data_IF_879613178535
#
_entry.id   IF_879613178535
#
_cell.length_a   1.000
_cell.length_b   1.000
_cell.length_c   1.000
_cell.angle_alpha   90.00
_cell.angle_beta   90.00
_cell.angle_gamma   90.00
#
_symmetry.space_group_name_H-M   'P 1'
#
loop_
_entity.id
_entity.type
_entity.pdbx_description
1 polymer ?
#
# COMPACT_ATOMS: atom_id res chain seq x y z
N UNK A 1 23.18 18.60 -9.12
CA UNK A 1 21.50 18.63 -8.80
C UNK A 1 21.13 17.55 -9.18
N UNK A 2 19.79 16.86 -8.85
CA UNK A 2 19.64 15.63 -9.04
C UNK A 2 18.55 15.77 -10.22
N UNK A 3 18.56 14.93 -11.74
CA UNK A 3 17.86 14.97 -12.52
C UNK A 3 16.71 13.81 -12.35
N UNK A 4 15.27 14.54 -12.30
CA UNK A 4 14.50 12.94 -12.45
C UNK A 4 14.05 12.49 -14.06
N UNK A 5 13.78 11.78 -13.99
CA UNK A 5 13.00 10.59 -14.93
C UNK A 5 11.98 10.60 -14.66
N UNK A 6 10.95 10.59 -15.64
CA UNK A 6 9.32 9.62 -15.58
C UNK A 6 9.65 8.46 -15.32
N UNK A 7 8.92 7.65 -14.66
CA UNK A 7 9.05 5.82 -14.92
C UNK A 7 7.93 5.77 -15.74
N UNK A 8 8.79 5.14 -16.50
CA UNK A 8 8.09 3.78 -17.16
C UNK A 8 7.98 2.63 -17.40
N UNK A 9 7.26 2.03 -18.31
CA UNK A 9 7.70 0.54 -18.57
C UNK A 9 8.88 -0.04 -18.73
N UNK A 10 9.57 0.79 -19.53
CA UNK A 10 11.45 0.95 -19.99
C UNK A 10 12.28 0.64 -18.56
N UNK A 11 11.69 0.86 -17.59
CA UNK A 11 12.43 1.56 -16.74
C UNK A 11 12.32 0.27 -15.29
N UNK A 12 10.83 -1.14 -15.99
CA UNK A 12 10.88 -2.39 -14.52
C UNK A 12 12.23 -2.84 -14.62
N UNK A 13 13.23 -2.79 -15.15
CA UNK A 13 14.44 -3.64 -15.29
C UNK A 13 15.46 -2.82 -14.05
N UNK A 14 15.21 -1.62 -14.28
CA UNK A 14 16.36 -0.93 -13.24
C UNK A 14 15.63 -1.22 -11.96
N UNK A 15 14.29 -0.47 -11.75
CA UNK A 15 13.25 -0.83 -10.58
C UNK A 15 13.94 -1.84 -9.90
N UNK A 16 13.32 -3.26 -10.87
CA UNK A 16 13.68 -4.57 -9.91
C UNK A 16 15.22 -4.60 -9.76
N UNK A 17 16.18 -4.09 -9.74
CA UNK A 17 17.59 -4.21 -9.79
C UNK A 17 17.33 -4.10 -8.00
N UNK A 18 17.02 -2.52 -7.74
CA UNK A 18 17.01 -2.30 -6.41
C UNK A 18 16.29 -2.64 -5.75
N UNK A 19 15.15 -3.13 -5.84
CA UNK A 19 13.60 -3.62 -4.66
C UNK A 19 14.30 -5.11 -4.47
N UNK A 20 15.15 -6.07 -5.43
CA UNK A 20 15.22 -7.25 -5.43
C UNK A 20 16.29 -7.62 -4.20
N UNK A 21 17.32 -6.43 -3.68
CA UNK A 21 17.90 -5.97 -2.07
C UNK A 21 17.22 -5.75 -1.65
N UNK A 22 15.59 -4.95 -1.31
CA UNK A 22 14.88 -4.09 -0.65
C UNK A 22 14.60 -5.36 0.40
N UNK A 23 14.50 -5.20 1.48
CA UNK A 23 14.15 -5.73 2.96
C UNK A 23 12.90 -4.79 3.57
N UNK A 24 12.17 -3.88 3.12
CA UNK A 24 11.67 -2.85 3.63
C UNK A 24 9.75 -3.41 3.91
N UNK A 25 10.00 -4.58 3.02
CA UNK A 25 8.57 -5.23 2.97
C UNK A 25 7.19 -4.55 2.78
N UNK A 26 7.33 -3.30 2.38
CA UNK A 26 6.20 -2.55 1.61
C UNK A 26 5.93 -2.48 0.23
N UNK A 27 4.82 -2.29 -0.18
CA UNK A 27 4.43 -2.40 -1.54
C UNK A 27 4.73 -1.19 -2.50
N UNK A 28 5.18 0.04 -1.63
CA UNK A 28 6.07 0.79 -3.25
C UNK A 28 7.19 0.59 -3.21
N UNK A 29 7.61 -0.30 -2.83
CA UNK A 29 8.88 -0.76 -3.03
C UNK A 29 8.98 -2.26 -4.11
N UNK A 30 8.43 -1.75 -5.12
CA UNK A 30 8.11 -2.53 -5.81
C UNK A 30 8.00 -2.33 -7.86
N UNK A 31 8.37 -2.35 -8.77
CA UNK A 31 7.96 -2.10 -9.41
C UNK A 31 6.43 -2.37 -10.70
N UNK A 32 5.97 -2.95 -9.52
CA UNK A 32 4.40 -3.68 -10.48
C UNK A 32 3.74 -2.23 -9.73
N UNK A 33 3.66 -1.82 -8.65
CA UNK A 33 2.88 -0.67 -7.42
C UNK A 33 3.53 0.68 -8.13
N UNK A 34 5.05 0.72 -8.82
CA UNK A 34 5.20 2.10 -9.32
C UNK A 34 4.45 2.28 -10.73
N UNK A 35 4.30 1.05 -11.37
CA UNK A 35 3.90 1.35 -13.04
C UNK A 35 2.37 1.29 -12.50
N UNK A 36 1.70 0.23 -11.84
CA UNK A 36 0.00 0.20 -11.79
C UNK A 36 -0.04 1.66 -11.43
N UNK A 37 0.42 2.41 -10.54
CA UNK A 37 0.23 3.74 -9.62
C UNK A 37 0.56 5.03 -10.94
N UNK A 38 1.67 5.17 -11.42
CA UNK A 38 2.06 5.59 -12.53
C UNK A 38 1.63 6.77 -12.95
N UNK A 39 0.25 7.06 -13.32
CA UNK A 39 -1.00 7.71 -13.62
C UNK A 39 -1.59 8.96 -12.70
N UNK A 40 -1.66 8.15 -11.74
CA UNK A 40 -1.94 9.06 -10.49
C UNK A 40 -0.81 9.71 -9.53
N UNK A 41 0.00 8.74 -9.70
CA UNK A 41 1.44 9.39 -8.49
C UNK A 41 2.58 10.28 -10.05
N UNK A 42 2.51 9.77 -11.01
CA UNK A 42 3.76 10.18 -11.76
C UNK A 42 4.93 10.19 -11.10
N UNK A 43 5.61 9.18 -10.92
CA UNK A 43 6.62 8.62 -10.50
C UNK A 43 7.45 9.17 -11.29
N UNK A 44 8.69 9.40 -10.34
CA UNK A 44 10.03 9.94 -11.51
C UNK A 44 11.21 9.07 -10.53
N UNK A 45 12.17 8.83 -11.12
CA UNK A 45 13.38 8.84 -10.69
C UNK A 45 14.61 9.12 -10.64
N UNK A 46 15.90 9.61 -10.28
CA UNK A 46 17.59 9.53 -10.09
C UNK A 46 17.89 8.74 -9.24
N UNK A 47 19.02 8.42 -10.21
CA UNK A 47 20.11 7.61 -9.14
C UNK A 47 21.48 8.40 -8.90
N UNK A 48 21.47 8.75 -7.66
CA UNK A 48 22.35 9.17 -6.40
C UNK A 48 23.46 8.41 -5.51
N UNK A 49 24.49 9.01 -5.70
CA UNK A 49 25.12 7.86 -4.16
C UNK A 49 25.04 6.54 -4.28
N UNK A 50 24.90 5.79 -5.71
CA UNK A 50 24.53 4.31 -5.63
C UNK A 50 23.10 3.99 -5.14
N UNK A 51 22.45 5.11 -4.60
CA UNK A 51 21.13 4.79 -4.26
C UNK A 51 20.13 4.84 -5.68
N UNK A 52 18.59 4.31 -5.12
CA UNK A 52 17.60 4.67 -6.35
C UNK A 52 16.76 5.65 -5.27
N UNK A 53 16.70 7.10 -6.10
CA UNK A 53 15.98 7.78 -5.34
C UNK A 53 14.39 7.94 -6.46
N UNK A 54 13.38 7.67 -5.63
CA UNK A 54 11.76 7.94 -6.24
C UNK A 54 11.38 9.21 -5.51
N UNK A 55 10.53 9.41 -6.66
CA UNK A 55 9.32 10.85 -5.73
C UNK A 55 8.43 10.98 -6.76
N UNK A 56 7.09 11.28 -5.88
CA UNK A 56 6.16 10.81 -6.83
C UNK A 56 5.03 12.32 -6.44
N UNK A 57 4.05 12.68 -7.34
CA UNK A 57 3.17 13.64 -7.11
C UNK A 57 2.08 13.09 -6.19
N UNK A 58 2.31 13.83 -5.06
CA UNK A 58 0.64 13.08 -3.89
C UNK A 58 0.22 14.87 -3.46
N UNK A 59 -1.30 14.94 -3.82
CA UNK A 59 -1.91 16.23 -4.01
C UNK A 59 -0.86 17.31 -4.27
N UNK A 60 -0.24 17.28 -5.41
CA UNK A 60 -0.04 18.67 -6.30
C UNK A 60 1.32 18.77 -5.72
N UNK A 61 1.92 18.15 -4.81
CA UNK A 61 3.15 18.21 -4.33
C UNK A 61 4.18 17.00 -4.73
N UNK A 62 5.85 17.15 -4.91
CA UNK A 62 6.68 16.03 -4.66
C UNK A 62 6.80 15.86 -3.36
N UNK A 63 7.05 14.87 -3.22
CA UNK A 63 7.41 13.38 -2.41
C UNK A 63 8.57 12.88 -2.47
N UNK A 64 9.55 12.45 -1.70
CA UNK A 64 10.61 11.26 -2.19
C UNK A 64 10.08 9.79 -1.00
N UNK A 65 10.14 8.81 -1.62
CA UNK A 65 10.41 7.63 -0.82
C UNK A 65 11.74 7.81 -0.68
N UNK A 66 11.90 6.93 0.52
CA UNK A 66 13.01 6.63 1.19
C UNK A 66 13.77 6.15 0.41
N UNK A 67 15.23 6.53 0.31
CA UNK A 67 16.14 5.89 -0.96
C UNK A 67 16.58 4.27 -0.39
N UNK A 68 16.37 3.82 -1.51
CA UNK A 68 17.15 2.43 -1.65
C UNK A 68 18.01 2.24 -2.44
N UNK A 69 19.51 1.54 -1.60
CA UNK A 69 20.50 1.53 -1.83
C UNK A 69 20.93 0.38 -3.13
N UNK A 70 21.57 0.61 -3.88
CA UNK A 70 22.19 -0.58 -4.42
C UNK A 70 23.40 -1.13 -3.58
N UNK A 71 24.22 -1.78 -4.31
CA UNK A 71 25.04 -3.07 -3.59
C UNK A 71 26.76 -1.83 -2.68
N UNK A 72 26.67 -0.80 -2.98
CA UNK A 72 26.92 0.05 -2.38
C UNK A 72 26.92 1.59 -2.40
N UNK A 73 25.63 1.53 -2.43
CA UNK A 73 24.96 2.74 -2.19
C UNK A 73 24.65 3.18 -0.39
N UNK A 74 25.17 4.69 -0.59
CA UNK A 74 24.84 5.60 0.52
C UNK A 74 23.96 6.11 0.80
N UNK A 75 23.42 6.01 1.96
CA UNK A 75 21.64 6.51 1.62
C UNK A 75 21.53 7.90 2.43
N UNK A 76 22.69 8.18 2.99
CA UNK A 76 23.02 9.19 3.76
C UNK A 76 22.99 10.50 3.20
N UNK A 77 24.29 10.07 1.98
CA UNK A 77 24.65 11.07 0.75
C UNK A 77 23.57 11.17 0.06
N UNK A 78 22.54 10.36 -0.60
CA UNK A 78 21.37 10.56 -1.03
C UNK A 78 20.32 11.17 -0.23
N UNK A 79 19.95 10.98 1.07
CA UNK A 79 19.44 12.07 1.40
C UNK A 79 19.47 13.57 1.37
N UNK A 80 20.91 13.39 1.35
CA UNK A 80 21.58 15.09 1.24
C UNK A 80 21.61 15.63 0.23
N UNK A 81 21.56 14.65 -0.97
CA UNK A 81 21.15 15.07 -2.07
C UNK A 81 19.97 15.63 -2.26
N UNK A 82 19.01 14.53 -1.62
CA UNK A 82 17.51 15.83 -1.77
C UNK A 82 17.28 16.46 -1.04
N UNK A 83 17.91 17.21 0.22
CA UNK A 83 17.93 18.09 0.97
C UNK A 83 18.62 19.42 0.26
N UNK A 84 19.77 19.19 -1.23
CA UNK A 84 20.32 20.40 -1.77
C UNK A 84 19.57 20.59 -2.78
N UNK A 85 18.65 19.17 -3.63
CA UNK A 85 17.22 19.62 -4.21
C UNK A 85 16.51 20.22 -3.69
N UNK A 86 16.14 20.25 -2.96
CA UNK A 86 14.65 20.66 -1.98
C UNK A 86 15.26 22.16 -1.66
N UNK A 87 16.27 22.62 -1.46
CA UNK A 87 16.79 23.82 -0.88
C UNK A 87 17.00 24.41 -2.85
N UNK A 88 17.63 23.90 -3.51
CA UNK A 88 17.52 24.57 -5.24
C UNK A 88 16.38 25.15 -5.54
N UNK A 89 15.63 24.27 -5.26
CA UNK A 89 14.08 24.31 -5.98
C UNK A 89 13.09 24.61 -5.36
N UNK A 90 13.24 25.22 -4.61
CA UNK A 90 12.13 25.35 -3.58
C UNK A 90 10.91 24.29 -3.15
N UNK A 91 11.74 23.41 -3.29
CA UNK A 91 10.33 22.41 -3.01
C UNK A 91 10.62 22.19 -1.21
N UNK A 92 9.29 21.64 -0.85
CA UNK A 92 9.32 20.84 0.72
C UNK A 92 10.12 19.57 0.58
N UNK A 93 10.85 19.53 1.50
CA UNK A 93 11.63 18.41 2.43
C UNK A 93 10.47 17.25 2.54
N UNK A 94 10.13 16.35 1.86
CA UNK A 94 9.22 15.31 2.79
C UNK A 94 9.24 14.25 1.94
N UNK A 95 9.39 13.26 2.81
CA UNK A 95 10.29 12.05 3.17
C UNK A 95 9.29 10.98 3.31
N UNK A 96 8.40 10.48 2.37
CA UNK A 96 7.33 9.52 2.39
C UNK A 96 7.45 8.32 2.32
N UNK A 97 7.05 7.19 2.93
CA UNK A 97 6.95 5.54 2.22
C UNK A 97 8.26 5.39 3.30
N UNK A 98 8.51 5.94 4.94
CA UNK A 98 9.57 5.53 5.54
C UNK A 98 9.29 4.18 6.16
N UNK A 99 10.28 3.20 6.00
CA UNK A 99 10.34 2.10 6.83
C UNK A 99 10.30 2.11 8.34
N UNK A 100 9.18 1.79 9.06
CA UNK A 100 9.71 2.40 10.39
C UNK A 100 10.48 2.00 11.25
N UNK A 101 11.62 1.07 11.19
CA UNK A 101 12.60 0.53 11.36
C UNK A 101 13.68 1.73 10.98
N UNK A 102 13.27 2.35 9.97
CA UNK A 102 14.49 3.59 9.48
C UNK A 102 14.26 5.35 10.31
N UNK A 103 13.16 5.08 10.70
CA UNK A 103 12.76 6.32 11.84
C UNK A 103 13.48 6.89 12.73
N UNK A 104 14.66 6.20 13.20
CA UNK A 104 15.51 6.79 14.53
C UNK A 104 16.35 7.50 13.73
N UNK A 105 16.92 6.97 12.26
CA UNK A 105 17.77 7.69 11.55
C UNK A 105 17.33 8.93 11.20
N UNK A 106 16.23 9.03 10.41
CA UNK A 106 15.63 10.43 9.76
C UNK A 106 15.62 11.33 11.39
N UNK A 107 15.03 10.72 12.76
CA UNK A 107 14.72 11.82 13.83
C UNK A 107 15.78 12.40 14.44
N UNK A 108 17.07 12.09 13.84
CA UNK A 108 18.67 12.07 14.46
C UNK A 108 19.17 13.07 13.14
N UNK A 109 19.49 12.93 12.02
CA UNK A 109 19.38 13.72 11.07
C UNK A 109 18.53 15.30 10.85
N UNK A 110 17.38 15.17 11.30
CA UNK A 110 16.28 16.08 11.18
C UNK A 110 15.51 16.36 12.72
N UNK A 111 15.91 16.89 13.56
CA UNK A 111 15.53 16.53 14.87
C UNK A 111 13.91 17.48 15.16
N UNK A 112 13.69 18.58 13.47
CA UNK A 112 12.27 19.26 13.49
C UNK A 112 11.42 18.45 12.33
N UNK A 113 11.02 17.46 12.74
CA UNK A 113 10.08 17.31 11.40
C UNK A 113 8.51 16.89 12.18
N UNK A 114 7.22 17.06 11.14
CA UNK A 114 6.30 15.89 11.57
C UNK A 114 6.47 14.76 10.82
N UNK A 115 5.76 13.87 11.79
CA UNK A 115 5.89 12.39 11.60
C UNK A 115 4.45 12.01 11.05
N UNK A 116 3.80 11.57 10.05
CA UNK A 116 2.98 10.57 10.22
C UNK A 116 2.42 9.13 9.74
N UNK A 117 1.90 8.42 10.82
CA UNK A 117 2.00 6.58 10.74
C UNK A 117 0.47 6.68 10.49
N UNK A 118 -0.06 6.80 9.17
CA UNK A 118 -1.47 6.50 8.94
C UNK A 118 -1.79 4.92 9.11
N UNK A 119 -3.03 4.62 9.82
CA UNK A 119 -3.49 3.17 9.65
C UNK A 119 -3.73 2.92 8.31
N UNK A 120 -4.41 3.41 7.49
CA UNK A 120 -5.24 3.29 6.47
C UNK A 120 -4.06 3.01 5.32
N UNK A 121 -2.78 2.91 5.80
CA UNK A 121 -1.75 3.11 4.42
C UNK A 121 -0.79 1.98 4.78
N UNK A 122 -1.18 1.37 6.32
CA UNK A 122 0.02 0.44 6.60
C UNK A 122 -0.28 -0.70 5.59
N UNK A 123 0.81 -1.63 5.32
CA UNK A 123 0.61 -2.93 4.46
C UNK A 123 0.36 -4.40 5.43
N UNK A 124 -0.20 -4.87 5.08
CA UNK A 124 -0.44 -6.31 5.65
C UNK A 124 0.24 -7.38 5.24
N UNK A 125 0.80 -7.72 6.38
CA UNK A 125 2.04 -8.83 6.11
C UNK A 125 1.77 -10.07 6.55
N UNK A 126 1.23 -10.87 6.11
CA UNK A 126 1.52 -12.23 6.44
C UNK A 126 2.82 -13.74 6.09
N UNK A 127 2.52 -14.55 7.07
CA UNK A 127 4.10 -15.25 7.05
C UNK A 127 3.56 -16.30 5.51
N UNK A 128 4.24 -16.39 4.49
CA UNK A 128 4.12 -17.19 2.97
C UNK A 128 3.47 -18.63 3.63
N UNK A 129 3.94 -19.45 4.70
CA UNK A 129 3.80 -20.74 4.80
C UNK A 129 2.65 -21.27 5.34
N UNK A 130 1.96 -20.17 6.35
CA UNK A 130 0.53 -20.03 6.85
C UNK A 130 -0.53 -19.12 6.00
N UNK A 131 -0.08 -18.80 4.70
CA UNK A 131 -1.03 -18.59 3.16
C UNK A 131 -1.22 -19.33 2.71
N UNK A 132 0.03 -20.16 2.23
CA UNK A 132 0.39 -21.45 1.55
C UNK A 132 -0.58 -22.73 2.03
N UNK A 133 -0.35 -23.06 3.57
CA UNK A 133 -1.62 -24.18 3.99
C UNK A 133 -2.45 -23.75 4.84
N UNK A 134 -2.60 -22.37 5.04
CA UNK A 134 -4.01 -22.63 6.01
C UNK A 134 -4.11 -23.30 7.19
N UNK A 135 -3.05 -23.60 7.87
CA UNK A 135 -2.66 -24.75 9.13
C UNK A 135 -3.97 -24.36 10.19
N UNK A 136 -4.23 -25.42 10.90
CA UNK A 136 -4.48 -25.05 12.39
C UNK A 136 -6.03 -24.18 12.57
N UNK A 137 -6.71 -24.69 13.32
CA UNK A 137 -7.76 -24.09 14.25
C UNK A 137 -8.16 -22.47 13.32
N UNK A 138 -7.39 -21.67 13.08
CA UNK A 138 -7.10 -20.30 13.44
C UNK A 138 -7.55 -19.58 12.03
N UNK A 139 -7.54 -20.98 10.87
CA UNK A 139 -7.83 -20.50 9.19
C UNK A 139 -9.40 -21.77 9.14
N UNK A 140 -9.85 -22.45 9.94
CA UNK A 140 -10.76 -23.27 9.70
C UNK A 140 -11.75 -22.55 9.05
N UNK A 141 -12.29 -21.30 8.89
CA UNK A 141 -13.05 -20.33 8.21
C UNK A 141 -12.61 -20.81 6.86
N UNK A 142 -11.52 -20.18 6.35
CA UNK A 142 -11.18 -20.06 4.86
C UNK A 142 -11.02 -21.55 4.12
N UNK A 143 -10.63 -22.83 5.01
CA UNK A 143 -10.95 -23.83 4.45
C UNK A 143 -12.00 -24.26 4.43
N UNK A 144 -12.96 -24.03 5.14
CA UNK A 144 -14.28 -24.43 5.07
C UNK A 144 -14.87 -23.68 3.79
N UNK A 145 -14.80 -22.42 3.43
CA UNK A 145 -14.90 -21.77 2.25
C UNK A 145 -14.32 -22.50 1.09
N UNK A 146 -13.08 -23.21 1.07
CA UNK A 146 -11.95 -23.55 0.28
C UNK A 146 -12.84 -24.87 -0.05
N UNK A 147 -13.22 -25.87 1.01
CA UNK A 147 -13.61 -26.97 1.07
C UNK A 147 -14.93 -27.33 0.43
N UNK A 148 -15.68 -25.97 0.33
CA UNK A 148 -17.38 -25.95 -0.21
C UNK A 148 -16.95 -25.68 -2.04
N UNK A 149 -16.01 -24.51 -2.30
CA UNK A 149 -15.81 -23.60 -3.55
C UNK A 149 -15.27 -25.58 -4.53
N UNK A 150 -14.77 -26.44 -3.83
CA UNK A 150 -14.40 -27.76 -4.80
C UNK A 150 -14.72 -28.56 -4.80
N UNK A 151 -15.15 -28.67 -3.60
CA UNK A 151 -16.87 -29.45 -4.01
C UNK A 151 -18.02 -28.88 -4.89
N UNK A 152 -18.26 -27.75 -5.01
CA UNK A 152 -18.94 -27.23 -5.90
C UNK A 152 -18.47 -26.90 -7.55
N UNK A 153 -17.26 -26.99 -7.40
CA UNK A 153 -16.45 -26.97 -8.77
C UNK A 153 -15.24 -27.61 -8.85
N UNK A 154 -15.53 -29.21 -8.81
CA UNK A 154 -15.03 -30.14 -8.64
C UNK A 154 -13.57 -29.92 -9.81
N UNK A 155 -14.26 -29.55 -11.20
CA UNK A 155 -13.25 -29.23 -12.11
C UNK A 155 -11.92 -28.02 -11.54
N UNK A 156 -12.50 -26.98 -11.04
CA UNK A 156 -11.47 -25.75 -10.54
C UNK A 156 -9.75 -26.52 -10.58
N UNK A 157 -9.18 -25.69 -10.57
CA UNK A 157 -7.56 -26.06 -10.93
C UNK A 157 -7.17 -24.33 -10.75
N UNK A 158 -5.77 -24.57 -10.14
CA UNK A 158 -5.04 -23.56 -10.01
C UNK A 158 -3.98 -24.04 -11.42
N UNK A 159 -3.97 -22.21 -12.22
CA UNK A 159 -3.02 -22.62 -12.73
C UNK A 159 -2.07 -20.92 -13.21
N UNK A 160 -0.59 -21.40 -13.12
CA UNK A 160 -0.12 -20.33 -13.51
C UNK A 160 -0.23 -19.15 -14.61
N UNK A 161 -0.44 -18.29 -15.19
CA UNK A 161 -0.77 -17.27 -15.68
C UNK A 161 0.71 -16.44 -16.61
N UNK A 162 0.50 -16.61 -18.31
CA UNK A 162 1.45 -15.83 -18.51
C UNK A 162 1.38 -15.22 -20.20
N UNK A 163 1.87 -14.39 -20.84
CA UNK A 163 1.66 -13.49 -21.93
C UNK A 163 0.50 -14.98 -22.78
N UNK A 164 0.45 -15.97 -22.75
CA UNK A 164 0.13 -16.53 -23.67
C UNK A 164 -1.29 -16.77 -23.29
N UNK A 165 -1.84 -16.51 -21.79
CA UNK A 165 -3.11 -16.86 -21.10
C UNK A 165 -3.80 -15.19 -21.53
N UNK A 166 -3.43 -13.91 -22.31
CA UNK A 166 -3.85 -13.03 -22.09
C UNK A 166 -5.01 -12.94 -23.24
N UNK A 167 -5.74 -13.82 -23.54
CA UNK A 167 -7.38 -14.04 -24.22
C UNK A 167 -7.94 -14.33 -22.93
N UNK A 168 -7.69 -15.37 -21.57
CA UNK A 168 -8.34 -15.93 -20.81
C UNK A 168 -8.25 -14.99 -19.53
N UNK A 169 -7.66 -13.88 -19.64
CA UNK A 169 -7.47 -12.46 -18.26
C UNK A 169 -8.50 -11.28 -18.95
N UNK A 170 -8.75 -11.31 -20.48
CA UNK A 170 -9.18 -10.54 -21.31
C UNK A 170 -11.08 -10.54 -20.87
N UNK A 171 -11.35 -11.51 -21.05
CA UNK A 171 -12.51 -12.77 -20.96
C UNK A 171 -12.89 -12.57 -19.47
N UNK A 172 -12.02 -12.60 -18.41
CA UNK A 172 -11.92 -12.36 -17.05
C UNK A 172 -12.66 -11.33 -16.58
N UNK A 173 -11.76 -10.60 -17.22
CA UNK A 173 -12.03 -8.69 -16.80
C UNK A 173 -13.34 -8.40 -17.68
N UNK A 174 -14.00 -8.83 -18.59
CA UNK A 174 -15.32 -8.47 -18.85
C UNK A 174 -16.11 -9.17 -18.49
N UNK A 175 -16.27 -10.43 -17.42
CA UNK A 175 -16.91 -11.21 -16.83
C UNK A 175 -17.14 -10.68 -15.25
N UNK A 176 -15.98 -9.96 -15.14
CA UNK A 176 -15.62 -9.23 -13.46
C UNK A 176 -16.15 -7.78 -13.85
N UNK A 177 -16.42 -6.99 -14.93
CA UNK A 177 -16.88 -5.75 -14.95
C UNK A 177 -18.68 -6.01 -15.31
N UNK A 178 -19.14 -7.01 -15.17
CA UNK A 178 -20.47 -7.46 -15.17
C UNK A 178 -20.88 -7.34 -13.85
N UNK A 179 -20.44 -8.15 -12.97
CA UNK A 179 -20.09 -8.22 -11.84
C UNK A 179 -20.25 -7.21 -10.54
N UNK A 180 -19.24 -6.68 -11.15
CA UNK A 180 -18.58 -5.29 -10.39
C UNK A 180 -19.47 -4.35 -10.20
N UNK A 181 -20.20 -4.08 -8.91
CA UNK A 181 -21.02 -3.28 -7.89
C UNK A 181 -20.44 -1.91 -7.61
N UNK A 182 -19.15 -1.82 -7.43
CA UNK A 182 -18.84 -0.40 -6.52
C UNK A 182 -18.64 0.64 -7.76
N UNK A 183 -19.35 1.60 -7.12
CA UNK A 183 -19.76 2.95 -7.99
C UNK A 183 -18.43 3.96 -8.02
N UNK A 184 -17.49 3.90 -6.78
CA UNK A 184 -16.86 4.75 -6.54
C UNK A 184 -15.84 5.00 -6.97
N UNK A 185 -15.54 6.62 -7.24
CA UNK A 185 -14.81 7.17 -8.49
C UNK A 185 -13.09 6.31 -8.37
N UNK A 186 -12.82 5.96 -6.94
CA UNK A 186 -11.59 5.28 -6.84
C UNK A 186 -11.52 3.77 -7.02
N UNK A 187 -12.72 2.94 -6.61
CA UNK A 187 -12.84 1.57 -6.66
C UNK A 187 -12.82 1.13 -8.74
N UNK A 188 -13.24 1.94 -9.17
CA UNK A 188 -13.18 2.43 -10.21
C UNK A 188 -11.93 2.79 -11.43
N UNK A 189 -11.32 3.48 -10.36
CA UNK A 189 -9.63 3.93 -11.19
C UNK A 189 -9.02 2.68 -10.81
N UNK A 190 -8.68 1.83 -9.36
CA UNK A 190 -8.22 0.61 -9.09
C UNK A 190 -8.35 -0.39 -10.05
N UNK A 191 -9.59 -0.64 -9.99
CA UNK A 191 -9.36 -2.07 -11.50
C UNK A 191 -9.37 -1.27 -12.45
N UNK A 192 -9.30 -0.03 -13.46
CA UNK A 192 -8.73 0.51 -14.49
C UNK A 192 -7.20 0.08 -14.67
N UNK A 193 -6.58 0.39 -13.36
CA UNK A 193 -5.28 0.26 -13.16
C UNK A 193 -4.94 -1.47 -13.05
N UNK A 194 -5.46 -1.91 -12.28
CA UNK A 194 -5.43 -3.70 -12.29
C UNK A 194 -5.58 -4.18 -13.87
N UNK A 195 -6.01 -3.42 -14.69
CA UNK A 195 -6.38 -4.22 -15.58
C UNK A 195 -5.10 -3.88 -17.11
N UNK A 196 -4.35 -2.65 -16.51
CA UNK A 196 -3.53 -2.07 -17.26
C UNK A 196 -1.84 -2.68 -16.48
N UNK A 197 -2.07 -3.21 -15.52
CA UNK A 197 -0.91 -3.76 -15.17
C UNK A 197 -1.37 -5.22 -15.57
N UNK A 198 -2.42 -5.67 -15.64
CA UNK A 198 -2.54 -7.15 -16.30
C UNK A 198 -1.70 -7.35 -17.82
N UNK A 199 -1.92 -6.68 -18.70
CA UNK A 199 -1.26 -6.14 -19.76
C UNK A 199 0.30 -6.20 -20.12
N UNK A 200 0.47 -6.05 -18.77
CA UNK A 200 2.05 -6.18 -18.69
C UNK A 200 2.83 -7.79 -18.50
N UNK A 201 1.79 -8.45 -18.10
CA UNK A 201 2.07 -9.93 -17.88
C UNK A 201 3.03 -10.49 -19.34
N UNK A 202 2.79 -10.20 -20.17
CA UNK A 202 3.56 -10.61 -21.49
C UNK A 202 5.52 -10.18 -21.00
N UNK A 203 5.74 -9.38 -20.62
CA UNK A 203 6.89 -8.56 -20.24
C UNK A 203 7.75 -9.83 -19.58
N UNK A 204 7.12 -10.83 -18.93
CA UNK A 204 7.64 -12.02 -18.28
C UNK A 204 8.42 -11.72 -16.73
N UNK A 205 7.72 -10.48 -16.07
CA UNK A 205 8.30 -10.22 -14.91
C UNK A 205 7.17 -10.20 -13.95
N UNK A 206 6.31 -10.31 -13.89
CA UNK A 206 5.18 -9.95 -13.10
C UNK A 206 5.26 -11.98 -13.36
N UNK A 207 4.43 -12.46 -11.75
CA UNK A 207 3.72 -13.50 -11.19
C UNK A 207 2.27 -13.64 -11.38
N UNK A 208 2.31 -14.25 -12.38
CA UNK A 208 0.60 -14.58 -12.36
C UNK A 208 -0.08 -15.31 -12.55
N UNK A 209 -1.46 -15.86 -11.70
CA UNK A 209 -1.99 -17.36 -11.48
C UNK A 209 -3.48 -17.09 -11.22
N UNK A 210 -3.88 -17.89 -11.83
CA UNK A 210 -5.67 -17.93 -12.19
C UNK A 210 -6.33 -19.28 -11.41
N UNK A 211 -7.47 -19.11 -11.51
CA UNK A 211 -7.95 -20.54 -11.21
C UNK A 211 -9.19 -20.74 -11.94
N UNK A 212 -8.98 -21.66 -13.23
CA UNK A 212 -10.06 -22.14 -14.30
C UNK A 212 -10.99 -22.89 -13.31
N UNK A 213 -12.30 -22.73 -14.24
CA UNK A 213 -13.47 -23.69 -13.47
C UNK A 213 -14.01 -24.05 -14.92
N UNK A 214 -14.35 -25.02 -15.65
CA UNK A 214 -14.68 -25.58 -17.32
C UNK A 214 -13.91 -24.82 -17.84
N UNK A 215 -12.25 -24.84 -17.84
CA UNK A 215 -11.76 -23.84 -18.63
C UNK A 215 -11.94 -22.17 -18.83
N UNK A 216 -12.87 -22.02 -18.01
CA UNK A 216 -12.89 -20.74 -17.45
C UNK A 216 -12.43 -19.96 -16.44
N UNK A 217 -11.81 -18.73 -16.50
CA UNK A 217 -11.00 -17.85 -15.45
C UNK A 217 -11.98 -17.57 -14.27
N UNK A 218 -12.18 -17.59 -13.48
CA UNK A 218 -12.92 -17.45 -12.52
C UNK A 218 -12.54 -16.58 -11.39
N UNK A 219 -11.00 -16.36 -11.35
CA UNK A 219 -10.06 -15.72 -10.15
C UNK A 219 -8.81 -15.55 -10.56
N UNK A 220 -8.16 -14.51 -10.60
CA UNK A 220 -6.89 -14.30 -10.75
C UNK A 220 -6.20 -13.69 -9.71
N UNK A 221 -4.71 -13.56 -9.62
CA UNK A 221 -4.05 -12.55 -8.99
C UNK A 221 -2.46 -12.59 -9.69
N UNK A 222 -1.91 -11.13 -9.63
CA UNK A 222 -0.53 -10.61 -9.65
C UNK A 222 0.02 -10.56 -8.79
N UNK A 223 1.31 -10.72 -9.31
CA UNK A 223 2.50 -10.70 -8.11
C UNK A 223 4.02 -10.12 -8.74
N UNK A 224 5.00 -9.82 -7.47
CA UNK A 224 5.91 -9.92 -7.93
C UNK A 224 6.76 -10.34 -6.10
N UNK A 225 7.93 -10.50 -6.70
CA UNK A 225 9.03 -10.81 -5.44
C UNK A 225 10.22 -10.03 -5.26
N UNK A 226 9.68 -9.26 -4.13
CA UNK A 226 10.73 -7.74 -4.08
C UNK A 226 11.34 -8.47 -2.66
N UNK A 227 12.82 -8.71 -2.50
CA UNK A 227 13.85 -9.09 -0.95
C UNK A 227 12.88 -10.19 -0.30
N UNK A 228 12.60 -11.19 -0.77
CA UNK A 228 11.95 -12.08 0.06
C UNK A 228 10.33 -11.99 0.25
N UNK A 229 9.76 -10.66 -0.42
CA UNK A 229 7.99 -10.49 -0.16
C UNK A 229 7.55 -10.99 -1.09
N UNK A 230 6.79 -11.46 -1.33
CA UNK A 230 5.60 -11.74 -2.39
C UNK A 230 4.89 -10.56 -2.27
N UNK A 231 4.68 -9.74 -3.42
CA UNK A 231 4.06 -8.37 -3.10
C UNK A 231 2.96 -8.84 -3.94
N UNK A 232 1.98 -8.95 -3.22
CA UNK A 232 0.16 -9.43 -4.40
C UNK A 232 -0.24 -8.22 -4.59
N UNK A 233 -0.47 -7.24 -6.39
CA UNK A 233 -1.24 -6.11 -6.80
C UNK A 233 -2.42 -6.25 -6.68
N UNK A 234 -2.44 -7.45 -7.73
CA UNK A 234 -4.19 -8.07 -8.16
C UNK A 234 -4.47 -9.46 -7.29
N UNK A 235 -5.38 -8.80 -7.09
CA UNK A 235 -6.09 -10.70 -6.14
C UNK A 235 -7.69 -9.83 -6.92
N UNK A 236 -8.18 -10.99 -7.62
CA UNK A 236 -10.14 -10.44 -7.82
C UNK A 236 -10.72 -11.78 -8.13
N UNK A 237 -11.96 -11.99 -8.02
CA UNK A 237 -12.55 -13.43 -8.18
C UNK A 237 -13.89 -13.05 -8.09
N UNK A 238 -14.59 -13.76 -9.24
CA UNK A 238 -15.77 -13.26 -9.74
C UNK A 238 -16.89 -13.29 -8.17
N UNK A 239 -18.36 -12.93 -8.28
CA UNK A 239 -18.68 -12.47 -7.13
C UNK A 239 -19.85 -14.19 -7.14
N UNK A 240 -19.80 -14.62 -8.22
CA UNK A 240 -20.69 -15.82 -8.94
C UNK A 240 -20.36 -17.37 -8.23
N UNK A 241 -18.70 -17.01 -8.20
CA UNK A 241 -18.21 -18.19 -7.35
C UNK A 241 -17.65 -17.94 -6.19
N UNK A 242 -18.87 -18.45 -5.21
CA UNK A 242 -18.66 -18.10 -3.70
C UNK A 242 -17.50 -19.38 -3.16
N UNK A 243 -16.13 -18.79 -2.50
CA UNK A 243 -15.10 -19.19 -1.91
C UNK A 243 -13.74 -19.09 -3.04
N UNK A 244 -13.74 -18.73 -4.68
CA UNK A 244 -13.05 -18.61 -5.08
C UNK A 244 -11.98 -17.61 -5.09
N UNK A 245 -12.58 -16.78 -4.04
CA UNK A 245 -11.25 -15.79 -3.46
C UNK A 245 -10.21 -16.43 -2.35
N UNK A 246 -10.55 -17.11 -1.36
CA UNK A 246 -9.75 -18.00 -0.39
C UNK A 246 -8.97 -19.06 -0.88
N UNK A 247 -9.85 -19.94 -2.44
CA UNK A 247 -8.80 -20.76 -2.58
C UNK A 247 -7.77 -20.19 -3.96
N UNK A 248 -8.19 -19.19 -4.79
CA UNK A 248 -6.72 -18.45 -5.33
C UNK A 248 -5.99 -17.80 -4.10
N UNK A 249 -6.19 -17.40 -2.94
CA UNK A 249 -4.97 -17.02 -2.50
C UNK A 249 -4.32 -17.97 -1.62
N UNK A 250 -4.62 -19.19 -1.44
CA UNK A 250 -4.12 -20.38 -0.85
C UNK A 250 -3.27 -20.72 -1.98
N UNK A 251 -3.62 -20.99 -2.76
CA UNK A 251 -3.23 -21.56 -4.43
C UNK A 251 -2.26 -20.66 -4.59
N UNK A 252 -2.06 -19.74 -4.89
CA UNK A 252 -1.08 -18.47 -5.12
C UNK A 252 0.15 -18.68 -4.72
N UNK A 253 -0.12 -18.15 -2.97
CA UNK A 253 0.80 -18.41 -1.80
C UNK A 253 1.72 -19.98 -2.24
N UNK A 254 0.89 -21.24 -2.30
CA UNK A 254 1.54 -22.13 -2.02
C UNK A 254 2.38 -22.46 -3.34
N UNK A 255 1.73 -21.77 -4.59
CA UNK A 255 2.93 -21.64 -6.25
C UNK A 255 4.13 -20.83 -5.86
N UNK A 256 3.80 -19.94 -5.50
CA UNK A 256 4.99 -18.67 -5.25
C UNK A 256 5.63 -18.20 -4.15
N UNK A 257 5.11 -18.69 -3.00
CA UNK A 257 5.60 -18.32 -2.26
C UNK A 257 6.42 -19.04 -1.48
N UNK A 258 6.73 -20.13 -1.95
CA UNK A 258 8.37 -20.75 -1.06
C UNK A 258 9.00 -20.22 -1.16
N UNK A 259 9.77 -19.23 -1.63
CA UNK A 259 11.52 -18.63 -1.72
C UNK A 259 10.79 -16.93 -0.74
N UNK A 260 9.36 -16.48 -0.20
CA UNK A 260 9.78 -15.96 0.43
C UNK A 260 9.16 -15.97 2.08
N UNK A 261 9.38 -15.28 2.59
CA UNK A 261 9.39 -14.72 4.05
C UNK A 261 7.76 -14.43 4.82
N UNK A 262 7.59 -13.16 3.93
CA UNK A 262 6.11 -12.89 3.93
C UNK A 262 5.34 -12.40 2.28
N UNK A 263 3.98 -12.91 2.42
CA UNK A 263 3.37 -12.02 1.43
C UNK A 263 2.78 -11.07 1.87
N UNK A 264 3.09 -9.79 0.98
CA UNK A 264 2.39 -8.36 0.84
C UNK A 264 1.25 -7.88 0.33
N UNK A 265 -0.08 -7.80 1.12
CA UNK A 265 -0.90 -7.60 0.55
C UNK A 265 -1.80 -6.13 0.12
N UNK A 266 -1.41 -5.63 0.73
CA UNK A 266 -0.80 -3.87 0.28
C UNK A 266 -1.83 -3.50 1.36
N UNK A 267 -2.08 -1.86 1.69
CA UNK A 267 -2.92 -1.74 2.80
C UNK A 267 -4.52 -1.59 2.00
N UNK A 268 -5.14 -1.01 3.08
CA UNK A 268 -6.68 -1.14 3.24
C UNK A 268 -7.52 0.52 2.45
N UNK A 269 -6.64 1.32 2.36
CA UNK A 269 -7.10 2.78 1.90
C UNK A 269 -8.30 3.02 2.73
N UNK A 270 -8.39 2.81 4.04
CA UNK A 270 -9.51 3.00 4.88
C UNK A 270 -10.97 2.67 4.28
N UNK A 271 -10.87 1.45 3.41
CA UNK A 271 -12.18 0.73 3.36
C UNK A 271 -12.18 -0.28 4.44
N UNK A 272 -13.30 -0.57 5.11
CA UNK A 272 -13.49 -1.05 6.01
C UNK A 272 -13.74 -2.47 5.55
N UNK A 273 -14.28 -2.64 3.99
CA UNK A 273 -14.85 -3.99 3.60
C UNK A 273 -13.39 -4.77 3.83
N UNK A 274 -12.43 -3.63 2.83
CA UNK A 274 -11.52 -4.88 2.56
C UNK A 274 -10.10 -4.42 4.02
N UNK A 275 -10.59 -3.97 4.63
CA UNK A 275 -9.99 -3.92 6.29
C UNK A 275 -10.18 -5.16 6.77
N UNK A 276 -12.03 -4.79 7.12
CA UNK A 276 -12.16 -6.63 7.30
C UNK A 276 -11.67 -7.85 6.81
N UNK A 277 -11.71 -7.74 5.62
CA UNK A 277 -11.14 -8.82 4.74
C UNK A 277 -9.64 -9.33 4.97
N UNK A 278 -8.85 -8.45 4.70
CA UNK A 278 -7.76 -8.74 5.30
C UNK A 278 -7.11 -9.34 6.77
N UNK A 279 -7.74 -8.44 7.83
CA UNK A 279 -7.73 -9.22 8.69
C UNK A 279 -8.01 -10.67 9.39
N UNK A 280 -8.99 -11.03 8.14
CA UNK A 280 -9.94 -12.76 8.37
C UNK A 280 -8.54 -13.52 8.13
N UNK A 281 -7.78 -12.79 7.44
CA UNK A 281 -6.54 -13.51 6.96
C UNK A 281 -5.15 -13.98 8.13
N UNK A 282 -5.21 -13.11 9.31
CA UNK A 282 -4.63 -12.90 10.38
C UNK A 282 -3.22 -12.71 10.03
N UNK A 283 -3.00 -11.13 9.22
CA UNK A 283 -1.76 -10.95 9.39
C UNK A 283 -0.71 -10.87 10.54
N UNK A 284 0.29 -11.09 10.59
CA UNK A 284 1.77 -10.91 11.71
C UNK A 284 1.98 -9.92 11.75
N UNK A 285 2.20 -9.01 10.98
CA UNK A 285 2.57 -7.35 10.89
C UNK A 285 1.97 -6.87 10.51
N UNK A 286 1.45 -5.41 10.51
CA UNK A 286 0.91 -4.22 9.75
C UNK A 286 2.36 -3.24 9.31
N UNK A 287 3.02 -3.23 8.35
CA UNK A 287 3.98 -2.45 8.33
C UNK A 287 3.38 -1.44 7.59
N UNK A 288 4.23 -0.18 9.02
CA UNK A 288 4.10 0.73 8.94
C UNK A 288 4.72 1.72 7.59
N UNK A 289 4.16 2.87 7.16
CA UNK A 289 4.53 3.51 5.94
C UNK A 289 4.95 5.23 7.04
N UNK A 290 5.74 5.39 7.28
CA UNK A 290 6.40 6.75 7.71
C UNK A 290 6.05 8.03 6.91
N UNK A 291 5.54 8.96 6.85
CA UNK A 291 5.70 10.70 6.20
C UNK A 291 6.48 11.60 7.04
N UNK A 292 7.41 11.78 6.89
CA UNK A 292 8.40 12.85 7.40
C UNK A 292 8.35 14.10 6.53
N UNK A 293 7.91 14.71 7.51
CA UNK A 293 7.77 16.77 6.67
C UNK A 293 9.11 17.63 7.59
N UNK A 294 9.95 17.60 6.87
CA UNK A 294 10.97 18.51 7.40
C UNK A 294 10.74 20.08 7.45
N UNK A 295 10.56 20.32 9.10
CA UNK A 295 10.50 21.99 9.04
C UNK A 295 11.49 22.57 8.60
N UNK A 296 11.40 23.58 7.63
CA UNK A 296 12.23 24.85 7.71
C UNK A 296 12.25 26.21 8.40
N UNK A 297 13.45 26.75 8.34
CA UNK A 297 13.53 27.74 9.42
C UNK A 297 12.25 28.83 9.44
N UNK A 298 11.68 28.84 7.81
CA UNK A 298 10.74 29.80 7.51
C UNK A 298 9.63 29.17 8.70
N UNK A 299 9.75 28.01 8.42
CA UNK A 299 8.11 27.76 9.35
C UNK A 299 8.19 27.86 10.53
N UNK A 300 9.23 27.99 11.18
CA UNK A 300 9.00 28.57 12.22
C UNK A 300 8.30 29.59 12.45
N UNK A 301 8.56 30.56 11.26
CA UNK A 301 7.94 31.99 11.57
C UNK A 301 6.35 31.94 11.43
N UNK A 302 5.81 30.80 11.25
CA UNK A 302 4.74 30.59 11.08
C UNK A 302 3.87 29.98 12.26
N UNK A 303 3.94 30.49 13.46
CA UNK A 303 3.24 30.34 14.14
C UNK A 303 1.81 30.48 14.35
N UNK A 304 1.15 29.29 14.41
CA UNK A 304 -0.01 29.29 14.25
C UNK A 304 -0.97 30.30 15.21
N UNK A 305 -1.31 31.36 14.26
CA UNK A 305 -1.46 33.20 15.22
C UNK A 305 -3.33 32.74 15.78
N UNK A 306 -2.97 32.89 17.29
CA UNK A 306 -3.51 33.08 17.78
C UNK A 306 -5.03 34.02 17.13
N UNK A 307 -6.23 33.73 16.78
CA UNK A 307 -7.08 34.85 16.39
C UNK A 307 -8.21 34.79 17.26
N UNK A 308 -8.41 36.38 17.41
CA UNK A 308 -9.71 36.53 18.18
C UNK A 308 -10.95 37.39 17.93
N UNK A 309 -11.84 36.84 18.10
CA UNK A 309 -12.96 37.74 17.48
C UNK A 309 -14.04 38.03 19.03
N UNK A 310 -15.29 38.89 18.94
CA UNK A 310 -15.84 39.34 19.65
C UNK A 310 -16.09 38.08 20.60
N UNK A 311 -16.47 37.21 20.27
CA UNK A 311 -16.98 35.58 20.42
C UNK A 311 -16.01 34.41 21.62
N UNK A 312 -14.86 34.72 20.59
CA UNK A 312 -13.95 33.65 20.39
C UNK A 312 -12.57 33.71 20.34
N UNK A 313 -11.82 32.88 20.94
CA UNK A 313 -10.29 32.98 20.81
C UNK A 313 -10.11 31.34 20.01
N UNK A 314 -9.81 31.52 19.33
CA UNK A 314 -9.28 30.17 18.44
C UNK A 314 -7.38 30.16 18.69
N UNK A 315 -7.34 29.43 19.35
CA UNK A 315 -5.71 29.02 19.62
C UNK A 315 -4.95 27.20 18.99
N UNK A 316 -3.99 27.57 18.75
CA UNK A 316 -3.35 25.73 18.64
C UNK A 316 -4.05 25.10 19.33
N UNK A 317 -4.31 23.69 19.14
CA UNK A 317 -4.25 22.58 19.77
C UNK A 317 -2.92 22.06 21.19
N UNK A 318 -2.99 22.33 21.85
CA UNK A 318 -2.21 21.77 22.71
C UNK A 318 -2.16 20.62 23.63
N UNK A 319 -1.14 19.91 24.50
CA UNK A 319 -1.52 18.66 24.97
C UNK A 319 -2.23 18.61 26.17
N UNK A 320 -2.44 19.72 26.44
CA UNK A 320 -3.34 20.08 28.10
C UNK A 320 -4.59 20.22 27.12
N UNK A 321 -5.35 20.10 25.85
CA UNK A 321 -6.49 19.99 25.22
C UNK A 321 -6.63 19.13 24.48
N UNK A 322 -6.12 17.97 24.95
CA UNK A 322 -6.16 16.75 24.80
C UNK A 322 -7.73 15.78 25.51
N UNK A 323 -7.88 16.11 26.75
CA UNK A 323 -8.83 15.44 27.27
C UNK A 323 -10.39 16.08 26.85
N UNK A 324 -10.53 17.55 26.79
CA UNK A 324 -11.11 18.36 25.91
C UNK A 324 -11.60 18.13 24.22
N UNK A 325 -11.02 17.56 23.69
CA UNK A 325 -10.76 17.37 22.03
C UNK A 325 -11.46 15.75 22.26
N UNK A 326 -10.36 15.13 23.15
CA UNK A 326 -11.06 13.68 22.98
C UNK A 326 -12.63 13.65 23.48
N UNK A 327 -13.41 14.26 24.30
CA UNK A 327 -14.26 14.55 25.01
C UNK A 327 -15.44 15.04 23.77
N UNK A 328 -14.67 15.46 23.06
CA UNK A 328 -15.59 16.37 21.80
C UNK A 328 -15.83 15.49 20.31
N UNK A 329 -14.82 14.41 20.48
CA UNK A 329 -15.15 13.61 19.31
C UNK A 329 -16.36 12.22 19.99
N UNK A 330 -16.52 11.87 20.85
CA UNK A 330 -17.43 11.04 21.19
C UNK A 330 -18.28 12.30 21.70
N UNK A 331 -18.95 13.45 21.20
CA UNK A 331 -20.30 13.75 21.96
C UNK A 331 -21.48 13.49 20.44
N UNK A 332 -22.07 12.78 21.21
CA UNK A 332 -23.01 12.40 20.11
C UNK A 332 -23.93 13.15 19.53
N UNK A 333 -24.47 14.69 20.16
CA UNK A 333 -25.00 15.31 19.57
C UNK A 333 -24.36 16.09 18.15
N UNK A 334 -23.11 16.26 18.65
CA UNK A 334 -21.75 16.80 17.24
C UNK A 334 -21.49 15.97 16.47
N UNK A 335 -21.24 14.68 16.82
CA UNK A 335 -20.90 13.35 15.76
C UNK A 335 -22.47 13.34 14.39
N UNK A 336 -23.69 13.38 15.12
CA UNK A 336 -25.03 13.52 14.32
C UNK A 336 -24.89 14.35 13.29
N UNK A 337 -24.48 15.77 13.43
CA UNK A 337 -23.95 16.84 12.56
C UNK A 337 -22.35 16.91 11.74
N UNK A 338 -21.71 15.82 11.93
CA UNK A 338 -20.39 16.13 11.29
C UNK A 338 -20.42 14.64 10.12
N UNK A 339 -21.49 13.80 9.96
CA UNK A 339 -21.96 12.97 9.49
C UNK A 339 -20.84 12.05 9.41
N UNK A 340 -20.04 11.81 11.08
CA UNK A 340 -18.72 11.03 10.94
C UNK A 340 -18.70 10.19 12.50
N UNK A 341 -19.17 9.58 12.51
CA UNK A 341 -19.07 8.22 14.32
C UNK A 341 -17.96 8.23 14.82
N UNK A 342 -17.02 9.14 15.22
CA UNK A 342 -15.26 8.30 15.67
C UNK A 342 -15.21 7.03 16.72
N UNK A 343 -16.34 6.95 17.33
CA UNK A 343 -16.64 5.85 18.22
C UNK A 343 -16.93 4.27 17.47
N UNK A 344 -17.14 4.29 15.92
CA UNK A 344 -16.84 3.21 15.09
C UNK A 344 -15.59 2.30 15.35
N UNK A 345 -14.55 3.53 14.78
CA UNK A 345 -13.17 3.27 14.66
C UNK A 345 -12.16 3.24 16.13
N UNK A 346 -12.72 3.63 17.49
CA UNK A 346 -12.42 3.88 18.57
C UNK A 346 -12.34 2.02 19.16
N UNK A 347 -13.56 1.45 18.86
CA UNK A 347 -14.08 0.17 19.82
C UNK A 347 -14.10 0.43 21.49
N UNK A 348 -14.36 1.62 22.00
CA UNK A 348 -14.41 1.98 23.26
C UNK A 348 -12.77 2.44 24.36
N UNK A 349 -11.60 2.57 23.18
CA UNK A 349 -10.48 2.83 23.27
C UNK A 349 -10.20 4.26 22.52
N UNK A 350 -9.68 5.15 23.71
CA UNK A 350 -9.32 6.39 22.86
C UNK A 350 -7.85 5.96 23.46
N UNK A 351 -7.11 5.75 21.58
CA UNK A 351 -5.80 5.42 21.47
C UNK A 351 -5.34 6.75 21.60
N UNK A 352 -4.13 6.98 22.01
CA UNK A 352 -2.75 8.30 21.81
C UNK A 352 -2.70 8.65 20.31
N UNK A 353 -3.18 7.85 19.44
CA UNK A 353 -3.04 8.17 18.27
C UNK A 353 -4.10 9.27 17.33
N UNK A 354 -5.03 9.96 18.09
CA UNK A 354 -5.76 10.87 17.37
C UNK A 354 -5.41 12.29 17.53
N UNK A 355 -4.22 12.77 18.64
CA UNK A 355 -3.57 13.79 19.02
C UNK A 355 -2.39 14.14 18.16
N UNK A 356 -2.10 13.18 18.04
CA UNK A 356 -0.64 13.33 16.93
C UNK A 356 -0.71 12.91 16.10
#
# INVERSE_FOLDING_TARGET
MLTFTPITLEHHALLRKYYAGCDYHLCEYSAGTKLMWSLYLRPSFAEEAGCLIVRNRIDGEWVFDYPVPGPDGDVDAALTAIESYCTDTETPLVISVVPEEKAPELLLRWPRLRMNNERNWKDYLYRAEDMAAFAGRKYSGQRNHINKFRKEYPTAKFVPLTGADMPLIENFWADYEQEFQKTSFNAKRELAYAKALARLLPEGWLLGGGLLVDDRLVAMSLAENCGGTLIIHVEKALYSHQGAYPTLVQAFAAHFGGDCVYINREDDAGDRGLRTSKLQYLPVRLAGKLRFEVQCEADRLREIPTVTTPRLTLTPLEERDEAAYNALCLDDARNRWWGYDYRQDLKGELTEDYFL
#
